data_IF_248958742034
#
_entry.id   IF_248958742034
#
_cell.length_a   1.000
_cell.length_b   1.000
_cell.length_c   1.000
_cell.angle_alpha   90.00
_cell.angle_beta   90.00
_cell.angle_gamma   90.00
#
_symmetry.space_group_name_H-M   'P 1'
#
loop_
_entity.id
_entity.type
_entity.pdbx_description
1 polymer ?
#
# COMPACT_ATOMS: atom_id res chain seq x y z
N UNK A 1 1.56 13.95 -1.21
CA UNK A 1 2.25 14.91 -0.59
C UNK A 1 3.13 14.10 -0.09
N UNK A 2 4.19 15.13 -0.04
CA UNK A 2 6.19 14.46 0.23
C UNK A 2 6.20 14.89 1.97
N UNK A 3 6.70 13.75 2.53
CA UNK A 3 7.03 13.65 3.85
C UNK A 3 8.25 14.72 4.39
N UNK A 4 7.74 15.49 5.20
CA UNK A 4 8.75 16.60 5.84
C UNK A 4 9.89 15.95 6.40
N UNK A 5 11.01 15.84 6.45
CA UNK A 5 12.23 15.11 7.00
C UNK A 5 12.91 16.41 8.03
N UNK A 6 12.47 15.86 9.24
CA UNK A 6 13.43 16.67 10.75
C UNK A 6 13.99 15.72 11.48
N UNK A 7 14.43 16.21 12.63
CA UNK A 7 15.66 15.55 13.55
C UNK A 7 14.40 15.83 15.16
N UNK A 8 13.74 14.72 15.05
CA UNK A 8 12.78 15.04 16.61
C UNK A 8 14.31 14.43 17.88
N UNK A 9 14.23 15.74 18.54
CA UNK A 9 15.07 15.35 20.06
C UNK A 9 14.37 15.35 21.12
N UNK A 10 14.75 14.61 22.09
CA UNK A 10 13.68 14.30 23.00
C UNK A 10 13.74 15.63 24.84
N UNK A 11 14.93 16.78 24.52
CA UNK A 11 14.30 18.10 25.09
C UNK A 11 15.41 18.93 25.04
N UNK A 12 15.08 20.00 24.77
CA UNK A 12 16.03 21.59 24.85
C UNK A 12 17.33 21.38 23.29
N UNK A 13 17.12 20.85 22.08
CA UNK A 13 17.41 21.04 20.80
C UNK A 13 16.34 21.78 19.74
N UNK A 14 17.39 22.74 18.80
CA UNK A 14 16.51 23.50 17.83
C UNK A 14 16.24 22.25 17.10
N UNK A 15 15.13 22.29 16.49
CA UNK A 15 14.62 21.61 15.08
C UNK A 15 16.10 21.96 13.93
N UNK A 16 16.48 20.90 13.53
CA UNK A 16 17.37 21.02 12.05
C UNK A 16 16.27 20.35 11.02
N UNK A 17 16.22 21.11 10.12
CA UNK A 17 15.84 20.62 8.87
C UNK A 17 16.84 19.70 8.09
N UNK A 18 16.60 18.44 7.56
CA UNK A 18 17.42 17.67 6.74
C UNK A 18 16.98 17.49 5.69
N UNK A 19 16.29 18.65 4.74
CA UNK A 19 16.37 18.94 3.77
C UNK A 19 14.91 18.90 3.29
N UNK A 20 14.78 19.52 2.25
CA UNK A 20 13.52 20.08 1.64
C UNK A 20 13.51 19.08 0.20
N UNK A 21 12.08 18.23 -0.10
CA UNK A 21 11.81 17.47 -1.27
C UNK A 21 12.17 18.90 -2.76
N UNK A 22 13.23 18.72 -3.17
CA UNK A 22 13.66 19.73 -4.23
C UNK A 22 13.56 18.73 -5.79
N UNK A 23 13.97 17.55 -5.39
CA UNK A 23 13.86 16.32 -6.50
C UNK A 23 12.75 15.47 -6.46
N UNK A 24 12.38 15.60 -7.12
CA UNK A 24 11.04 14.21 -7.62
C UNK A 24 12.09 12.74 -7.11
N UNK A 25 10.96 12.03 -6.82
CA UNK A 25 11.37 10.18 -6.50
C UNK A 25 11.42 9.54 -8.19
N UNK A 26 12.71 9.03 -7.73
CA UNK A 26 14.15 8.21 -8.76
C UNK A 26 13.74 6.60 -8.09
N UNK A 27 12.73 6.36 -9.66
CA UNK A 27 12.66 4.66 -9.88
C UNK A 27 14.33 3.66 -10.09
N UNK A 28 14.77 3.47 -8.68
CA UNK A 28 15.90 2.71 -9.72
C UNK A 28 15.76 0.91 -10.22
N UNK A 29 14.24 0.85 -9.76
CA UNK A 29 14.14 -0.74 -10.72
C UNK A 29 12.23 -0.67 -10.34
N UNK A 30 11.85 -1.92 -10.32
CA UNK A 30 10.36 -1.58 -9.83
C UNK A 30 9.71 -1.88 -8.96
N UNK A 31 10.92 -2.19 -7.51
CA UNK A 31 10.65 -2.76 -6.40
C UNK A 31 11.77 -1.92 -5.61
N UNK A 32 12.23 -0.64 -6.34
CA UNK A 32 13.64 0.68 -5.61
C UNK A 32 13.45 1.78 -6.05
N UNK A 33 13.44 2.53 -4.88
CA UNK A 33 13.02 3.62 -5.55
C UNK A 33 13.83 4.40 -4.53
N UNK A 34 14.27 6.02 -4.51
CA UNK A 34 15.04 7.20 -3.94
C UNK A 34 14.35 8.43 -4.38
N UNK A 35 14.19 8.95 -2.91
CA UNK A 35 13.81 9.75 -2.47
C UNK A 35 14.76 11.12 -2.06
N UNK A 36 15.37 12.38 -2.41
CA UNK A 36 16.13 13.18 -1.99
C UNK A 36 15.89 14.69 -1.60
N UNK A 37 16.36 14.62 -0.30
CA UNK A 37 16.11 16.06 0.56
C UNK A 37 17.21 17.11 0.49
N UNK A 38 17.30 18.14 0.16
CA UNK A 38 18.38 18.71 0.01
C UNK A 38 18.54 20.62 0.60
N UNK A 39 19.67 21.20 0.83
CA UNK A 39 19.36 22.20 1.27
C UNK A 39 18.53 22.48 2.95
N UNK A 40 18.92 21.57 3.45
CA UNK A 40 18.85 21.96 4.88
C UNK A 40 19.05 22.82 5.90
N UNK A 41 18.99 22.63 7.17
CA UNK A 41 19.90 23.21 7.91
C UNK A 41 21.43 23.25 8.31
N UNK A 42 22.03 24.48 8.21
CA UNK A 42 23.94 24.55 8.38
C UNK A 42 24.21 23.47 8.95
N UNK A 43 25.17 22.55 8.35
CA UNK A 43 25.63 21.36 8.77
C UNK A 43 26.51 21.37 10.10
N UNK A 44 26.44 20.86 11.08
CA UNK A 44 27.18 21.10 12.38
C UNK A 44 28.95 20.93 12.43
N UNK A 45 29.05 20.10 10.98
CA UNK A 45 30.81 19.36 11.20
C UNK A 45 31.66 20.48 10.42
N UNK A 46 30.87 20.89 9.34
CA UNK A 46 31.25 22.08 8.35
C UNK A 46 29.96 23.40 8.09
N UNK A 47 30.31 24.18 8.35
CA UNK A 47 29.47 25.58 8.05
C UNK A 47 29.25 25.64 6.64
N UNK A 48 30.41 25.25 5.64
CA UNK A 48 29.88 25.91 4.47
C UNK A 48 28.71 25.14 3.77
N UNK A 49 28.80 24.18 4.41
CA UNK A 49 27.42 23.61 3.77
C UNK A 49 26.29 22.73 4.06
N UNK A 50 25.43 22.39 3.95
CA UNK A 50 24.08 22.23 4.83
C UNK A 50 23.64 20.51 4.66
N UNK A 51 22.89 20.34 5.18
CA UNK A 51 22.26 19.10 5.49
C UNK A 51 21.53 18.59 4.68
N UNK A 52 21.80 17.44 4.07
CA UNK A 52 20.70 16.98 3.23
C UNK A 52 20.49 14.83 3.80
N UNK A 53 19.43 14.53 3.14
CA UNK A 53 19.02 13.57 3.64
C UNK A 53 18.31 12.86 2.13
N UNK A 54 18.54 11.22 2.56
CA UNK A 54 18.09 10.26 1.42
C UNK A 54 17.58 9.27 1.79
N UNK A 55 16.00 8.97 0.94
CA UNK A 55 15.29 8.04 1.64
C UNK A 55 15.28 6.62 0.47
N UNK A 56 15.95 5.38 0.72
CA UNK A 56 15.53 4.87 -0.32
C UNK A 56 14.59 3.55 0.34
N UNK A 57 13.24 3.50 -1.05
CA UNK A 57 12.48 2.51 -0.60
C UNK A 57 12.39 1.75 -1.27
N UNK A 58 12.26 0.50 -0.59
CA UNK A 58 12.12 -0.85 -0.76
C UNK A 58 10.78 -1.50 -0.54
N UNK A 59 10.02 -2.16 -1.82
CA UNK A 59 8.86 -2.77 -1.77
C UNK A 59 8.73 -3.98 -0.55
N UNK A 60 7.71 -3.43 0.40
CA UNK A 60 7.65 -4.80 0.99
C UNK A 60 6.14 -4.93 0.84
N UNK A 61 5.77 -5.63 0.56
CA UNK A 61 4.05 -5.98 0.22
C UNK A 61 3.43 -5.97 1.79
N UNK A 62 3.93 -6.72 2.84
CA UNK A 62 3.46 -6.76 3.86
C UNK A 62 3.92 -5.75 4.69
N UNK A 63 4.64 -4.79 4.31
CA UNK A 63 5.00 -3.53 5.83
C UNK A 63 3.93 -2.67 5.40
N UNK A 64 3.09 -2.29 4.81
CA UNK A 64 1.75 -1.54 5.45
C UNK A 64 2.65 -0.28 4.42
N UNK A 65 2.13 0.92 5.02
CA UNK A 65 2.80 2.35 4.91
C UNK A 65 4.37 2.00 5.61
N UNK A 66 4.53 1.29 6.51
CA UNK A 66 5.78 1.27 6.97
C UNK A 66 6.26 2.69 7.76
N UNK A 67 7.52 3.32 7.60
CA UNK A 67 8.27 4.14 8.36
C UNK A 67 9.62 3.67 7.84
N UNK A 68 10.25 4.94 7.79
CA UNK A 68 11.64 5.37 7.15
C UNK A 68 12.47 4.94 8.60
N UNK A 69 13.61 4.51 8.32
CA UNK A 69 14.82 3.84 9.24
C UNK A 69 15.78 4.47 9.01
N UNK A 70 16.57 5.11 10.42
CA UNK A 70 17.62 5.95 9.93
C UNK A 70 18.65 4.51 9.78
N UNK A 71 19.69 4.47 8.65
CA UNK A 71 20.51 3.64 8.51
C UNK A 71 21.89 4.26 8.98
N UNK A 72 22.49 5.19 8.02
CA UNK A 72 23.62 5.67 7.39
C UNK A 72 23.86 7.51 8.37
N UNK A 73 24.72 7.88 9.05
CA UNK A 73 25.07 8.92 9.02
C UNK A 73 26.57 9.42 8.63
N UNK A 74 27.04 10.14 7.11
CA UNK A 74 27.96 10.64 6.52
C UNK A 74 28.57 12.03 6.71
N UNK A 75 29.00 12.46 7.33
CA UNK A 75 29.28 14.05 7.42
C UNK A 75 27.98 14.94 7.72
N UNK A 76 27.59 15.49 6.89
CA UNK A 76 25.95 16.23 6.43
C UNK A 76 24.95 15.72 6.02
N UNK A 77 24.84 13.88 5.75
CA UNK A 77 23.95 13.61 5.16
C UNK A 77 23.38 12.17 5.45
N UNK A 78 21.86 12.38 5.55
CA UNK A 78 21.28 11.26 6.88
C UNK A 78 20.67 10.23 5.37
N UNK A 79 21.19 8.94 5.64
CA UNK A 79 20.42 7.81 4.93
C UNK A 79 19.52 7.15 5.96
N UNK A 80 18.24 7.17 4.94
CA UNK A 80 17.05 6.07 5.83
C UNK A 80 16.65 4.89 4.43
N UNK A 81 16.26 3.80 5.18
CA UNK A 81 15.47 3.21 3.99
C UNK A 81 14.39 2.98 5.02
N UNK A 82 13.17 2.40 3.94
CA UNK A 82 11.92 3.01 3.95
C UNK A 82 11.13 1.67 3.50
N UNK A 83 11.41 0.39 4.34
CA UNK A 83 10.01 -0.49 3.76
C UNK A 83 8.73 -0.35 3.36
N UNK A 84 8.09 -0.37 2.68
CA UNK A 84 6.60 -0.05 2.26
C UNK A 84 6.24 -0.52 1.05
N UNK A 85 4.52 -0.95 1.41
CA UNK A 85 3.98 -1.34 0.09
C UNK A 85 3.47 -0.47 -0.80
N UNK A 86 3.82 0.77 -0.32
CA UNK A 86 3.34 1.93 -1.46
C UNK A 86 3.95 2.07 -2.76
N UNK A 87 5.31 1.77 -2.88
CA UNK A 87 6.00 1.37 -4.25
C UNK A 87 6.49 -0.18 -4.73
N UNK A 88 5.27 -0.86 -4.09
CA UNK A 88 4.87 -2.37 -5.07
C UNK A 88 4.00 -2.22 -6.03
N UNK A 89 4.55 -2.90 -7.28
CA UNK A 89 3.95 -3.21 -8.34
C UNK A 89 2.48 -3.73 -7.83
N UNK A 90 1.48 -3.70 -8.71
CA UNK A 90 0.45 -4.70 -8.68
C UNK A 90 0.64 -6.05 -8.70
N UNK A 91 -0.05 -7.44 -8.45
CA UNK A 91 0.03 -8.51 -8.38
C UNK A 91 -1.67 -8.82 -9.18
N UNK A 92 -1.54 -10.10 -10.18
CA UNK A 92 -2.38 -10.45 -11.01
C UNK A 92 -2.80 -11.62 -9.50
N UNK A 93 -3.95 -11.65 -8.96
CA UNK A 93 -4.70 -12.94 -7.61
C UNK A 93 -4.86 -13.89 -8.85
N UNK A 94 -4.80 -14.84 -8.13
CA UNK A 94 -5.43 -16.12 -8.92
C UNK A 94 -6.82 -15.83 -8.30
N UNK A 95 -8.43 -16.62 -8.62
CA UNK A 95 -9.13 -16.59 -8.26
C UNK A 95 -9.66 -17.60 -8.17
N UNK A 96 -9.87 -18.67 -6.99
CA UNK A 96 -10.10 -20.15 -6.84
C UNK A 96 -12.30 -20.02 -6.83
N UNK A 97 -12.65 -20.94 -7.96
CA UNK A 97 -13.85 -21.01 -8.60
C UNK A 97 -14.57 -21.79 -7.02
N UNK A 98 -14.33 -22.63 -6.52
CA UNK A 98 -14.31 -23.81 -5.96
C UNK A 98 -15.14 -23.03 -4.72
N UNK A 99 -13.56 -22.55 -3.89
CA UNK A 99 -13.99 -22.01 -2.89
C UNK A 99 -14.72 -20.63 -2.38
N UNK A 100 -14.52 -19.76 -3.90
CA UNK A 100 -14.75 -18.57 -3.94
C UNK A 100 -13.93 -17.36 -2.78
N UNK A 101 -12.28 -17.59 -3.22
CA UNK A 101 -11.14 -17.53 -2.48
C UNK A 101 -10.80 -16.55 -3.63
N UNK A 102 -10.10 -15.07 -3.79
CA UNK A 102 -9.10 -14.53 -3.98
C UNK A 102 -7.46 -14.96 -3.62
N UNK A 103 -6.97 -15.63 -4.02
CA UNK A 103 -5.59 -16.13 -3.33
C UNK A 103 -4.37 -15.05 -3.92
N UNK A 104 -4.24 -14.51 -2.87
CA UNK A 104 -2.16 -13.70 -2.94
C UNK A 104 -1.14 -14.28 -2.66
N UNK A 105 -0.82 -15.13 -3.56
CA UNK A 105 0.43 -15.86 -3.38
C UNK A 105 1.93 -14.71 -2.96
N UNK A 106 1.94 -13.67 -3.48
CA UNK A 106 2.76 -12.77 -2.93
C UNK A 106 3.17 -12.44 -1.50
N UNK A 107 2.21 -12.23 -0.72
CA UNK A 107 1.50 -12.43 1.03
C UNK A 107 1.43 -13.85 0.97
N UNK A 108 1.13 -14.57 0.34
CA UNK A 108 0.86 -15.53 1.02
C UNK A 108 -0.35 -15.62 1.96
N UNK A 109 -1.67 -15.28 1.22
CA UNK A 109 -2.74 -14.73 2.18
C UNK A 109 -4.05 -14.65 1.04
N UNK A 110 -4.95 -15.72 1.92
CA UNK A 110 -6.29 -15.68 0.84
C UNK A 110 -7.48 -14.89 1.63
N UNK A 111 -8.33 -13.93 0.52
CA UNK A 111 -9.53 -13.09 0.96
C UNK A 111 -10.75 -14.64 0.86
N UNK A 112 -11.24 -14.64 1.98
CA UNK A 112 -12.27 -16.04 1.93
C UNK A 112 -13.46 -15.03 1.33
N UNK A 113 -13.86 -14.85 0.11
CA UNK A 113 -14.91 -14.09 -0.14
C UNK A 113 -16.27 -14.68 0.00
N UNK A 114 -16.95 -15.93 -0.15
CA UNK A 114 -17.82 -16.16 0.30
C UNK A 114 -18.32 -16.05 1.51
N UNK A 115 -17.43 -16.34 2.71
CA UNK A 115 -17.87 -15.63 4.07
C UNK A 115 -17.76 -14.46 4.66
N UNK A 116 -17.23 -13.67 3.44
CA UNK A 116 -17.25 -12.32 3.75
C UNK A 116 -18.33 -11.34 4.45
N UNK A 117 -18.29 -11.13 5.47
CA UNK A 117 -19.57 -10.02 6.19
C UNK A 117 -19.83 -9.27 5.04
N UNK A 118 -19.44 -8.53 4.06
CA UNK A 118 -20.06 -7.84 2.77
C UNK A 118 -20.98 -8.35 1.41
N UNK A 119 -21.15 -10.14 2.22
CA UNK A 119 -22.05 -10.96 1.25
C UNK A 119 -22.92 -11.81 2.10
N UNK A 120 -23.70 -12.96 1.14
CA UNK A 120 -24.50 -13.69 1.60
C UNK A 120 -23.89 -15.10 1.26
N UNK A 121 -23.43 -15.95 1.24
CA UNK A 121 -22.50 -16.97 0.55
C UNK A 121 -21.67 -16.40 -0.86
N UNK A 122 -21.34 -15.00 -0.74
CA UNK A 122 -20.81 -14.60 -1.84
C UNK A 122 -21.39 -13.79 -3.00
N UNK A 123 -22.83 -13.43 -2.62
CA UNK A 123 -24.33 -12.92 -3.39
C UNK A 123 -23.89 -11.74 -2.27
N UNK A 124 -23.89 -10.44 -3.26
CA UNK A 124 -23.72 -9.03 -2.59
C UNK A 124 -25.33 -8.47 -3.24
N UNK A 125 -26.54 -8.02 -2.67
CA UNK A 125 -27.65 -6.72 -3.02
C UNK A 125 -27.06 -5.55 -3.16
N UNK A 126 -27.60 -5.09 -4.47
CA UNK A 126 -27.23 -3.56 -4.79
C UNK A 126 -28.43 -2.89 -5.39
N UNK A 127 -28.85 -1.62 -4.90
CA UNK A 127 -30.14 -1.64 -5.01
C UNK A 127 -29.67 -0.16 -6.04
N UNK A 128 -30.51 -0.16 -7.58
CA UNK A 128 -30.15 0.68 -8.01
C UNK A 128 -31.27 1.50 -8.83
N UNK A 129 -31.78 3.18 -7.89
CA UNK A 129 -33.23 3.52 -8.08
C UNK A 129 -33.78 2.41 -7.32
N UNK A 130 -35.03 2.43 -7.62
CA UNK A 130 -36.50 1.26 -7.39
C UNK A 130 -35.91 0.17 -7.51
N UNK A 131 -35.06 -0.40 -8.07
CA UNK A 131 -34.72 -2.02 -8.47
C UNK A 131 -33.72 -2.27 -7.62
N UNK A 132 -34.02 -3.28 -6.86
CA UNK A 132 -32.33 -4.02 -6.15
C UNK A 132 -31.98 -5.39 -7.39
N UNK A 133 -30.90 -5.36 -7.53
CA UNK A 133 -30.21 -6.47 -8.09
C UNK A 133 -28.96 -7.41 -7.48
N UNK A 134 -28.93 -8.35 -7.71
CA UNK A 134 -28.12 -9.45 -6.96
C UNK A 134 -26.97 -9.70 -7.59
N UNK A 135 -25.42 -8.84 -7.21
CA UNK A 135 -24.30 -9.38 -7.50
C UNK A 135 -23.57 -10.69 -7.03
N UNK A 136 -23.71 -11.67 -7.93
CA UNK A 136 -23.13 -12.97 -7.66
C UNK A 136 -21.40 -13.22 -7.86
N UNK A 137 -20.65 -12.88 -6.89
CA UNK A 137 -19.42 -12.85 -6.52
C UNK A 137 -18.48 -13.94 -7.22
N UNK A 138 -19.09 -15.24 -6.75
CA UNK A 138 -18.46 -16.70 -7.30
C UNK A 138 -18.54 -17.27 -8.21
N UNK A 139 -19.21 -16.21 -9.11
CA UNK A 139 -19.42 -16.91 -10.26
C UNK A 139 -17.98 -17.13 -10.84
N UNK A 140 -17.88 -17.63 -12.21
CA UNK A 140 -17.13 -17.74 -13.05
C UNK A 140 -15.97 -16.77 -13.86
N UNK A 141 -14.71 -16.90 -14.06
CA UNK A 141 -14.30 -16.00 -14.98
C UNK A 141 -13.72 -14.85 -14.37
N UNK A 142 -13.73 -14.64 -13.17
CA UNK A 142 -12.95 -13.63 -12.02
C UNK A 142 -11.77 -13.46 -12.50
N UNK A 143 -11.54 -11.79 -12.65
CA UNK A 143 -9.98 -11.80 -12.77
C UNK A 143 -9.99 -10.91 -11.86
N UNK A 144 -8.76 -11.30 -10.37
CA UNK A 144 -8.51 -10.05 -9.36
C UNK A 144 -7.29 -9.98 -9.51
N UNK A 145 -7.01 -8.52 -8.88
CA UNK A 145 -5.78 -7.75 -8.65
C UNK A 145 -5.18 -7.26 -7.72
N UNK A 146 -4.34 -7.10 -7.10
CA UNK A 146 -4.03 -6.01 -5.49
C UNK A 146 -2.97 -5.14 -5.96
N UNK A 147 -3.79 -4.14 -5.83
CA UNK A 147 -3.15 -2.56 -5.65
C UNK A 147 -2.62 -2.07 -4.38
N UNK A 148 -1.42 -2.54 -3.73
CA UNK A 148 -0.31 -2.45 -2.87
C UNK A 148 -0.56 -0.89 -2.48
N UNK A 149 -0.60 0.06 -3.38
CA UNK A 149 -0.14 1.31 -3.11
C UNK A 149 -1.14 2.04 -2.73
N UNK A 150 -2.58 1.48 -3.58
CA UNK A 150 -4.36 1.98 -2.47
C UNK A 150 -4.51 1.25 -1.55
N UNK A 151 -3.85 0.22 -1.23
CA UNK A 151 -4.31 -1.04 -0.11
C UNK A 151 -5.39 -1.70 -0.46
N UNK A 152 -6.10 -2.26 -1.38
CA UNK A 152 -6.93 -2.61 -2.05
C UNK A 152 -7.03 -4.01 -2.71
N UNK A 153 -7.86 -4.42 -3.50
CA UNK A 153 -8.30 -6.02 -4.06
C UNK A 153 -8.80 -5.79 -4.94
N UNK A 154 -9.17 -5.79 -6.41
CA UNK A 154 -10.02 -5.67 -7.43
C UNK A 154 -10.39 -6.89 -7.89
N UNK A 155 -11.42 -6.88 -8.15
CA UNK A 155 -11.96 -7.74 -8.71
C UNK A 155 -12.83 -7.37 -10.07
N UNK A 156 -12.54 -8.41 -11.12
CA UNK A 156 -13.17 -7.85 -12.29
C UNK A 156 -14.11 -8.98 -12.78
N UNK A 157 -15.30 -8.82 -13.31
CA UNK A 157 -15.82 -9.49 -14.23
C UNK A 157 -17.60 -9.12 -15.26
N UNK A 158 -18.11 -9.92 -15.56
CA UNK A 158 -19.29 -9.77 -16.21
C UNK A 158 -20.16 -9.90 -15.81
N UNK A 159 -21.81 -9.28 -15.81
CA UNK A 159 -22.69 -10.18 -15.03
C UNK A 159 -24.28 -9.25 -15.79
N UNK A 160 -25.19 -10.27 -16.08
CA UNK A 160 -26.72 -9.50 -16.58
C UNK A 160 -27.15 -8.78 -15.48
N UNK A 161 -27.13 -7.86 -15.62
CA UNK A 161 -27.53 -6.27 -15.11
C UNK A 161 -28.83 -6.15 -15.70
N UNK A 162 -29.94 -5.18 -14.79
CA UNK A 162 -31.37 -4.61 -15.59
C UNK A 162 -30.91 -3.80 -16.63
N UNK A 163 -29.69 -2.85 -17.16
CA UNK A 163 -29.21 -2.52 -18.10
C UNK A 163 -28.88 -3.19 -19.08
N UNK A 164 -28.39 -4.55 -19.26
CA UNK A 164 -27.99 -5.72 -20.07
C UNK A 164 -26.69 -5.92 -19.21
N UNK A 165 -25.60 -7.04 -20.02
CA UNK A 165 -25.21 -7.49 -20.07
C UNK A 165 -23.54 -6.31 -19.54
N UNK A 166 -23.06 -6.08 -18.31
CA UNK A 166 -22.53 -5.00 -17.72
C UNK A 166 -21.06 -5.41 -17.10
N UNK A 167 -20.37 -4.65 -17.22
CA UNK A 167 -18.62 -5.06 -16.36
C UNK A 167 -18.86 -4.68 -15.32
N UNK A 168 -18.28 -5.00 -14.25
CA UNK A 168 -18.37 -4.71 -13.07
C UNK A 168 -17.00 -4.80 -12.35
N UNK A 169 -16.55 -3.58 -11.86
CA UNK A 169 -15.09 -3.71 -11.04
C UNK A 169 -15.59 -3.68 -9.60
N UNK A 170 -15.66 -4.60 -8.63
CA UNK A 170 -15.67 -4.20 -7.31
C UNK A 170 -13.89 -4.12 -6.58
N UNK A 171 -13.89 -3.28 -5.67
CA UNK A 171 -12.96 -2.57 -5.39
C UNK A 171 -13.14 -2.89 -3.66
N UNK A 172 -12.52 -4.23 -3.20
CA UNK A 172 -12.00 -4.00 -1.41
C UNK A 172 -10.91 -3.55 -1.18
N UNK A 173 -10.90 -2.48 -0.46
CA UNK A 173 -10.53 -1.35 0.61
C UNK A 173 -10.18 -2.48 2.06
N UNK A 174 -8.71 -2.67 1.92
CA UNK A 174 -8.34 -3.07 3.24
C UNK A 174 -8.59 -2.44 4.56
N UNK A 175 -9.30 -2.07 5.32
CA UNK A 175 -9.43 -1.25 6.67
C UNK A 175 -8.98 -2.28 8.01
N UNK A 176 -7.79 -0.92 8.19
CA UNK A 176 -6.90 -1.55 9.41
C UNK A 176 -7.30 -1.86 10.62
N UNK A 177 -8.62 -1.86 10.75
CA UNK A 177 -9.36 -2.41 12.27
C UNK A 177 -9.36 -4.44 11.86
N UNK A 178 -8.83 -4.60 11.12
CA UNK A 178 -8.94 -6.30 11.49
C UNK A 178 -8.11 -6.92 12.75
N UNK A 179 -8.59 -7.23 13.61
CA UNK A 179 -7.89 -7.76 14.79
C UNK A 179 -7.17 -8.82 14.14
N UNK A 180 -6.50 -8.63 14.02
CA UNK A 180 -5.12 -10.08 14.01
C UNK A 180 -5.78 -11.18 14.89
N UNK A 181 -6.29 -11.90 14.61
CA UNK A 181 -6.02 -13.07 15.68
C UNK A 181 -4.92 -14.11 15.12
N UNK A 182 -3.62 -13.15 15.97
CA UNK A 182 -2.53 -14.15 15.86
C UNK A 182 -2.31 -15.31 16.58
N UNK A 183 -3.15 -16.51 15.99
CA UNK A 183 -2.57 -17.52 16.96
C UNK A 183 -1.32 -17.59 17.11
N UNK A 184 -1.07 -17.93 18.12
CA UNK A 184 0.56 -17.79 18.37
C UNK A 184 -0.09 -19.43 18.95
N UNK A 185 0.59 -20.04 18.21
CA UNK A 185 0.54 -21.92 18.21
C UNK A 185 1.96 -22.01 17.75
N UNK A 186 2.84 -22.02 18.85
CA UNK A 186 4.15 -22.42 19.32
C UNK A 186 5.08 -21.85 20.64
#
# INVERSE_FOLDING_TARGET
>A
MFPHCYAKCNENCAHRSLGFPMASLVAHNRTNAELRYLGGSTCPTDSQSELSSSIELHCDMRAGLGKPILQLITDCHYQFEWATNVICPSHMCTFNEEKCEIINDDINYNYEVKTAPFTNEGKMKISIGKSDFTLDICGKHRKAETDYAEGSVNLYFTTDAPCGKSNVQLRLICSGDTKQVINYNN
#
